data_IF_960928478998
#
_entry.id   IF_960928478998
#
_cell.length_a   1.000
_cell.length_b   1.000
_cell.length_c   1.000
_cell.angle_alpha   90.00
_cell.angle_beta   90.00
_cell.angle_gamma   90.00
#
_symmetry.space_group_name_H-M   'P 1'
#
loop_
_entity.id
_entity.type
_entity.pdbx_description
1 polymer ?
#
# COMPACT_ATOMS: atom_id res chain seq x y z
N UNK A 1 7.98 -25.66 -22.71
CA UNK A 1 8.73 -23.99 -21.92
C UNK A 1 7.51 -23.40 -21.35
N UNK A 2 6.32 -23.49 -21.53
CA UNK A 2 4.84 -22.86 -21.14
C UNK A 2 4.21 -23.12 -20.00
N UNK A 3 4.36 -24.09 -19.04
CA UNK A 3 3.92 -24.34 -17.73
C UNK A 3 4.70 -23.64 -16.32
N UNK A 4 5.78 -23.52 -16.53
CA UNK A 4 6.48 -22.29 -15.31
C UNK A 4 6.27 -20.99 -15.61
N UNK A 5 5.89 -20.23 -16.41
CA UNK A 5 5.39 -19.19 -16.28
C UNK A 5 4.27 -18.85 -16.67
N UNK A 6 3.13 -19.69 -17.01
CA UNK A 6 1.59 -19.78 -16.32
C UNK A 6 1.70 -19.44 -14.45
N UNK A 7 2.60 -20.67 -14.29
CA UNK A 7 2.35 -20.45 -13.09
C UNK A 7 3.19 -19.89 -11.97
N UNK A 8 4.20 -18.58 -12.64
CA UNK A 8 4.81 -17.63 -11.91
C UNK A 8 3.74 -16.32 -11.76
N UNK A 9 3.36 -16.58 -13.39
CA UNK A 9 2.49 -15.49 -13.07
C UNK A 9 0.89 -15.50 -12.39
N UNK A 10 0.85 -16.49 -12.53
CA UNK A 10 -0.73 -16.72 -10.97
C UNK A 10 -0.46 -16.56 -9.35
N UNK A 11 0.84 -17.04 -9.50
CA UNK A 11 1.58 -16.54 -8.10
C UNK A 11 2.07 -15.50 -7.60
N UNK A 12 2.17 -14.32 -9.12
CA UNK A 12 2.77 -13.21 -9.00
C UNK A 12 1.24 -12.25 -8.54
N UNK A 13 0.44 -12.98 -9.38
CA UNK A 13 -1.24 -12.64 -9.07
C UNK A 13 -1.57 -12.37 -7.93
N UNK A 14 -1.72 -13.70 -7.01
CA UNK A 14 -1.85 -14.19 -5.83
C UNK A 14 -1.19 -13.06 -4.60
N UNK A 15 0.19 -12.70 -4.77
CA UNK A 15 0.92 -11.91 -4.23
C UNK A 15 0.52 -10.45 -4.41
N UNK A 16 0.72 -10.36 -5.37
CA UNK A 16 -0.12 -8.85 -5.78
C UNK A 16 -1.56 -8.62 -4.91
N UNK A 17 -2.53 -9.69 -4.78
CA UNK A 17 -4.28 -9.46 -4.05
C UNK A 17 -3.61 -9.55 -2.55
N UNK A 18 -2.63 -10.31 -1.84
CA UNK A 18 -2.08 -10.28 -0.17
C UNK A 18 -1.09 -9.58 -0.27
N UNK A 19 -0.45 -8.40 -0.86
CA UNK A 19 -0.25 -6.88 -1.11
C UNK A 19 -0.97 -5.84 -0.67
N UNK A 20 -1.96 -6.09 -1.45
CA UNK A 20 -3.13 -5.01 -1.92
C UNK A 20 -4.15 -5.15 -0.34
N UNK A 21 -4.34 -6.68 -0.27
CA UNK A 21 -4.83 -6.91 1.35
C UNK A 21 -4.01 -6.55 2.25
N UNK A 22 -3.14 -6.54 2.59
CA UNK A 22 -1.89 -5.95 4.07
C UNK A 22 -2.10 -4.35 3.53
N UNK A 23 -1.63 -3.64 2.30
CA UNK A 23 -1.69 -2.43 2.39
C UNK A 23 -3.41 -1.77 2.82
N UNK A 24 -4.44 -2.88 2.35
CA UNK A 24 -5.28 -1.76 3.23
C UNK A 24 -5.45 -1.70 4.79
N UNK A 25 -4.81 -3.13 5.60
CA UNK A 25 -4.83 -3.31 6.70
C UNK A 25 -4.04 -2.26 7.11
N UNK A 26 -2.57 -1.86 6.79
CA UNK A 26 -1.98 -0.56 7.13
C UNK A 26 -2.59 0.42 7.05
N UNK A 27 -3.47 0.95 6.29
CA UNK A 27 -3.95 2.29 5.50
C UNK A 27 -5.07 2.37 6.83
N UNK A 28 -6.12 1.14 7.02
CA UNK A 28 -6.92 1.23 8.28
C UNK A 28 -6.41 1.01 9.49
N UNK A 29 -5.73 0.99 9.94
CA UNK A 29 -4.34 1.14 11.14
C UNK A 29 -4.56 2.52 11.33
N UNK A 30 -3.17 3.52 10.16
CA UNK A 30 -3.17 4.94 9.99
C UNK A 30 -4.40 4.99 10.36
N UNK A 31 -5.32 5.08 9.74
CA UNK A 31 -6.49 5.86 10.26
C UNK A 31 -7.32 5.91 11.86
N UNK A 32 -7.62 4.23 12.04
CA UNK A 32 -7.63 4.01 13.58
C UNK A 32 -6.53 5.23 14.27
N UNK A 33 -5.32 5.22 14.56
CA UNK A 33 -4.41 6.12 14.76
C UNK A 33 -4.37 7.27 14.53
N UNK A 34 -4.70 7.53 13.73
CA UNK A 34 -5.14 9.11 13.32
C UNK A 34 -6.51 9.70 14.20
N UNK A 35 -7.23 8.80 13.94
CA UNK A 35 -8.43 9.28 15.09
C UNK A 35 -8.34 9.14 16.80
N UNK A 36 -7.52 8.16 17.15
CA UNK A 36 -7.24 7.85 18.15
C UNK A 36 -5.88 9.46 18.80
N UNK A 37 -5.37 9.70 17.59
CA UNK A 37 -4.81 10.81 18.70
C UNK A 37 -5.57 12.14 18.37
N UNK A 38 -6.22 12.31 17.17
CA UNK A 38 -7.72 13.46 17.48
C UNK A 38 -8.16 13.43 18.78
N UNK A 39 -8.89 12.48 19.50
CA UNK A 39 -9.52 12.46 20.25
C UNK A 39 -8.13 12.51 22.05
N UNK A 40 -7.28 12.00 21.72
CA UNK A 40 -6.31 12.74 22.67
C UNK A 40 -6.02 14.26 22.42
N UNK A 41 -5.81 14.70 21.90
CA UNK A 41 -5.95 16.05 21.48
C UNK A 41 -7.27 17.10 21.99
N UNK A 42 -8.53 16.65 21.75
CA UNK A 42 -9.45 17.14 22.29
C UNK A 42 -9.71 17.18 23.80
N UNK A 43 -8.64 16.49 24.82
CA UNK A 43 -8.46 16.10 26.01
C UNK A 43 -7.62 16.89 26.51
N UNK A 44 -6.10 16.85 25.98
CA UNK A 44 -5.22 17.77 26.76
C UNK A 44 -5.54 19.63 26.41
N UNK A 45 -4.87 19.92 27.54
CA UNK A 45 -4.87 21.75 27.48
C UNK A 45 -4.07 22.24 27.67
N UNK A 46 -3.58 23.57 27.82
CA UNK A 46 -2.29 24.18 28.13
C UNK A 46 -0.97 23.62 27.58
N UNK A 47 -0.05 24.18 28.03
CA UNK A 47 1.39 23.91 27.15
C UNK A 47 1.62 22.95 26.60
N UNK A 48 0.76 21.87 27.47
CA UNK A 48 0.77 20.44 26.48
C UNK A 48 0.28 19.88 25.49
N UNK A 49 -0.91 20.84 25.13
CA UNK A 49 -1.36 21.10 23.89
C UNK A 49 -0.60 21.56 22.54
N UNK A 50 0.08 22.40 23.30
CA UNK A 50 0.75 22.98 21.78
C UNK A 50 2.27 21.87 21.47
N UNK A 51 2.75 21.27 22.25
CA UNK A 51 3.94 20.65 21.90
C UNK A 51 2.62 19.13 21.19
N UNK A 52 1.66 18.50 21.99
CA UNK A 52 0.80 17.60 21.07
C UNK A 52 0.27 18.10 19.80
N UNK A 53 -0.18 19.08 19.18
CA UNK A 53 -0.57 19.62 18.29
C UNK A 53 0.51 19.84 16.97
N UNK A 54 2.08 19.92 17.77
CA UNK A 54 3.17 19.68 16.64
C UNK A 54 3.22 18.45 16.67
N UNK A 55 3.44 17.59 17.65
CA UNK A 55 3.53 16.04 17.29
C UNK A 55 2.44 15.54 16.47
N UNK A 56 1.02 15.85 16.60
CA UNK A 56 0.16 15.18 15.60
C UNK A 56 0.16 16.04 14.30
N UNK A 57 0.91 16.83 13.87
CA UNK A 57 0.91 17.31 12.59
C UNK A 57 1.57 16.77 11.91
N UNK A 58 3.04 16.04 12.87
CA UNK A 58 3.94 15.77 12.20
C UNK A 58 3.49 14.15 11.71
N UNK A 59 2.66 13.70 12.72
CA UNK A 59 2.24 12.29 13.01
C UNK A 59 1.34 12.30 11.51
N UNK A 60 0.12 12.99 11.41
CA UNK A 60 -0.16 13.01 10.67
C UNK A 60 0.38 13.35 8.85
N UNK A 61 1.66 14.17 8.80
CA UNK A 61 2.54 13.77 7.75
C UNK A 61 2.98 12.83 7.28
N UNK A 62 3.37 11.84 8.50
CA UNK A 62 4.23 10.91 8.02
C UNK A 62 2.76 9.47 7.81
N UNK A 63 2.18 9.61 8.56
CA UNK A 63 0.67 8.86 8.14
C UNK A 63 0.82 8.84 6.74
N UNK A 64 0.48 9.89 6.38
CA UNK A 64 -0.01 10.50 4.57
C UNK A 64 1.10 9.89 3.91
N UNK A 65 2.22 10.16 4.38
CA UNK A 65 3.74 9.57 3.46
C UNK A 65 3.83 8.17 3.39
N UNK A 66 3.22 7.40 4.22
CA UNK A 66 3.43 6.21 4.44
C UNK A 66 2.39 5.44 3.51
N UNK A 67 1.00 6.23 3.59
CA UNK A 67 -0.29 5.44 3.06
C UNK A 67 0.13 5.69 1.12
N UNK A 68 0.45 6.74 0.65
CA UNK A 68 1.21 6.91 -0.41
C UNK A 68 1.94 5.97 -1.02
N UNK A 69 3.27 6.17 -0.11
CA UNK A 69 4.33 4.90 -0.54
C UNK A 69 3.04 3.62 -0.58
N UNK A 70 2.63 2.86 0.04
CA UNK A 70 2.15 1.90 0.06
C UNK A 70 1.21 1.62 -1.35
N UNK A 71 0.20 2.91 -1.89
CA UNK A 71 -0.15 2.97 -2.99
C UNK A 71 0.65 2.89 -4.33
N UNK A 72 1.64 3.50 -4.30
CA UNK A 72 2.87 3.30 -5.21
C UNK A 72 3.49 2.25 -5.31
N UNK A 73 3.67 1.27 -3.90
CA UNK A 73 4.29 0.11 -4.32
C UNK A 73 3.28 -1.02 -4.60
N UNK A 74 1.77 -0.84 -4.47
CA UNK A 74 0.86 -1.94 -5.57
C UNK A 74 0.92 -1.19 -6.61
N UNK A 75 0.80 -0.09 -7.17
CA UNK A 75 1.06 0.06 -8.57
C UNK A 75 2.20 -0.09 -9.09
N UNK A 76 3.23 -0.08 -8.32
CA UNK A 76 4.35 -0.68 -9.47
C UNK A 76 4.25 -2.14 -9.32
N UNK A 77 4.05 -2.69 -8.49
CA UNK A 77 3.61 -4.62 -8.37
C UNK A 77 2.78 -4.98 -9.65
N UNK A 78 1.22 -3.85 -9.82
CA UNK A 78 0.03 -4.16 -11.17
C UNK A 78 0.97 -4.05 -12.30
N UNK A 79 1.48 -2.79 -12.24
CA UNK A 79 2.56 -2.49 -13.82
C UNK A 79 3.75 -3.38 -14.03
N UNK A 80 4.18 -4.44 -12.98
CA UNK A 80 5.00 -5.28 -13.45
C UNK A 80 4.04 -6.84 -13.89
N UNK A 81 2.85 -6.80 -13.18
CA UNK A 81 2.11 -8.03 -13.25
C UNK A 81 1.68 -7.74 -14.88
N UNK A 82 1.63 -6.54 -15.27
CA UNK A 82 0.82 -6.15 -16.39
C UNK A 82 1.96 -6.63 -17.64
N UNK A 83 2.80 -6.49 -17.02
CA UNK A 83 4.26 -6.42 -18.09
C UNK A 83 4.52 -8.00 -18.40
N UNK A 84 4.40 -8.59 -17.31
CA UNK A 84 4.53 -9.92 -17.68
C UNK A 84 3.54 -10.96 -18.32
N UNK A 85 2.07 -10.33 -17.80
CA UNK A 85 1.09 -11.06 -19.56
C UNK A 85 1.01 -10.08 -20.59
N UNK A 86 1.49 -9.30 -20.89
CA UNK A 86 1.91 -8.91 -22.09
C UNK A 86 3.34 -9.33 -22.84
N UNK A 87 4.08 -9.29 -21.88
CA UNK A 87 5.07 -10.84 -23.02
C UNK A 87 4.68 -11.85 -22.84
N UNK A 88 4.45 -12.49 -21.85
CA UNK A 88 3.68 -13.53 -22.27
C UNK A 88 2.64 -13.86 -23.41
N UNK A 89 1.85 -13.27 -23.59
CA UNK A 89 0.73 -12.57 -24.76
C UNK A 89 1.64 -12.96 -26.13
N UNK A 90 2.70 -12.05 -26.50
CA UNK A 90 3.23 -12.14 -26.74
C UNK A 90 4.43 -13.54 -27.77
N UNK A 91 4.85 -13.99 -26.62
CA UNK A 91 5.77 -14.92 -26.70
C UNK A 91 4.82 -16.30 -26.89
N UNK A 92 3.57 -16.49 -26.78
CA UNK A 92 2.77 -17.25 -26.78
C UNK A 92 2.01 -17.08 -28.48
N UNK A 93 1.65 -16.38 -28.67
CA UNK A 93 1.39 -15.39 -30.04
C UNK A 93 2.61 -15.22 -31.12
N UNK A 94 3.27 -15.51 -31.15
CA UNK A 94 4.57 -16.00 -31.58
C UNK A 94 4.99 -17.17 -32.19
N UNK A 95 4.41 -18.32 -31.65
CA UNK A 95 4.24 -19.48 -31.39
C UNK A 95 3.20 -20.32 -32.35
N UNK A 96 1.79 -19.48 -32.20
CA UNK A 96 0.61 -20.03 -32.73
C UNK A 96 1.26 -19.85 -34.33
#
# INVERSE_FOLDING_TARGET
MSSDIAVQFERTRQLAAELDAEAAKVKQILEEETALMADIGGTWSGAASDQFRQQYSEWNKEADEEAAALDKLCAAVHAGIDTLYSTESDVTGMFS
#
